data_IF_690111984769
#
_entry.id   IF_690111984769
#
_cell.length_a   1.000
_cell.length_b   1.000
_cell.length_c   1.000
_cell.angle_alpha   90.00
_cell.angle_beta   90.00
_cell.angle_gamma   90.00
#
_symmetry.space_group_name_H-M   'P 1'
#
loop_
_entity.id
_entity.type
_entity.pdbx_description
1 polymer ?
#
# COMPACT_ATOMS: atom_id res chain seq x y z
N UNK A 1 -17.02 6.66 2.60
CA UNK A 1 -16.77 7.00 4.06
C UNK A 1 -18.51 7.68 4.30
N UNK A 2 -18.25 8.89 3.75
CA UNK A 2 -19.49 10.05 3.70
C UNK A 2 -20.45 9.82 2.56
N UNK A 3 -20.57 8.86 1.80
CA UNK A 3 -21.97 8.62 1.16
C UNK A 3 -23.05 8.62 1.83
N UNK A 4 -24.12 8.93 1.49
CA UNK A 4 -25.25 8.33 2.38
C UNK A 4 -26.05 6.98 2.01
N UNK A 5 -25.18 5.98 1.08
CA UNK A 5 -25.32 4.96 1.11
C UNK A 5 -24.91 4.13 1.54
N UNK A 6 -23.56 4.74 2.44
CA UNK A 6 -22.77 3.71 2.78
C UNK A 6 -22.87 2.16 3.87
N UNK A 7 -24.13 2.51 4.67
CA UNK A 7 -24.35 1.40 5.44
C UNK A 7 -24.81 0.04 4.75
N UNK A 8 -25.58 0.13 3.14
CA UNK A 8 -25.92 -0.70 2.30
C UNK A 8 -24.86 -1.19 1.66
N UNK A 9 -23.75 -0.40 1.51
CA UNK A 9 -22.44 -0.55 0.78
C UNK A 9 -21.97 -1.77 1.91
N UNK A 10 -21.83 -1.60 3.12
CA UNK A 10 -21.24 -2.66 3.57
C UNK A 10 -21.63 -3.57 4.30
N UNK A 11 -22.71 -4.04 3.89
CA UNK A 11 -23.62 -5.63 4.02
C UNK A 11 -23.66 -5.99 2.33
N UNK A 12 -23.32 -5.44 1.17
CA UNK A 12 -23.21 -6.30 0.04
C UNK A 12 -22.74 -7.62 0.19
N UNK A 13 -21.64 -8.40 0.80
CA UNK A 13 -21.11 -9.41 0.83
C UNK A 13 -21.58 -10.22 1.81
N UNK A 14 -22.25 -9.78 2.95
CA UNK A 14 -22.61 -9.88 3.89
C UNK A 14 -23.66 -11.49 3.43
N UNK A 15 -23.70 -12.85 4.31
CA UNK A 15 -24.45 -14.07 4.68
C UNK A 15 -25.86 -13.86 5.19
N UNK A 16 -26.12 -12.87 5.27
CA UNK A 16 -27.79 -12.53 6.09
C UNK A 16 -28.56 -11.68 4.94
N UNK A 17 -29.98 -11.87 5.12
CA UNK A 17 -30.91 -11.69 4.09
C UNK A 17 -30.98 -11.99 2.74
N UNK A 18 -31.87 -12.05 1.71
CA UNK A 18 -32.13 -12.33 0.53
C UNK A 18 -30.55 -11.89 -0.66
N UNK A 19 -30.71 -13.00 -1.36
CA UNK A 19 -29.52 -12.71 -2.45
C UNK A 19 -29.85 -12.03 -3.15
N UNK A 20 -30.97 -11.13 -3.68
CA UNK A 20 -31.10 -9.45 -4.39
C UNK A 20 -30.64 -8.47 -3.32
N UNK A 21 -30.22 -8.39 -2.56
CA UNK A 21 -29.61 -7.30 -2.35
C UNK A 21 -27.73 -7.82 -1.86
N UNK A 22 -27.35 -8.58 -2.30
CA UNK A 22 -26.51 -8.92 -2.49
C UNK A 22 -25.18 -8.75 -3.63
N UNK A 23 -24.06 -8.34 -3.34
CA UNK A 23 -22.75 -8.33 -4.76
C UNK A 23 -21.79 -9.39 -4.59
N UNK A 24 -21.75 -10.43 -3.86
CA UNK A 24 -20.81 -11.29 -3.83
C UNK A 24 -19.27 -11.67 -4.39
N UNK A 25 -19.36 -10.73 -5.81
CA UNK A 25 -18.37 -10.98 -6.81
C UNK A 25 -17.35 -9.69 -6.41
N UNK A 26 -18.49 -8.59 -5.89
CA UNK A 26 -17.26 -7.05 -6.34
C UNK A 26 -16.52 -7.49 -4.80
N UNK A 27 -15.03 -7.04 -4.96
CA UNK A 27 -14.35 -6.77 -4.13
C UNK A 27 -14.42 -4.83 -3.99
N UNK A 28 -14.62 -3.93 -3.01
CA UNK A 28 -14.43 -3.58 -2.89
C UNK A 28 -13.54 -2.52 -1.43
N UNK A 29 -13.43 -1.52 -1.31
CA UNK A 29 -12.82 -0.68 -0.38
C UNK A 29 -13.74 0.48 0.09
N UNK A 30 -13.36 0.55 1.42
CA UNK A 30 -14.14 1.96 2.29
C UNK A 30 -13.37 3.09 2.22
N UNK A 31 -12.91 3.63 1.88
CA UNK A 31 -12.16 5.00 1.77
C UNK A 31 -12.64 6.39 2.97
N UNK A 32 -11.16 6.56 3.77
CA UNK A 32 -11.50 6.93 5.03
C UNK A 32 -10.67 7.86 5.14
N UNK A 33 -10.82 8.79 5.65
CA UNK A 33 -9.63 10.39 5.80
C UNK A 33 -9.54 10.45 7.07
N UNK A 34 -8.83 11.33 7.78
CA UNK A 34 -8.38 11.92 9.02
C UNK A 34 -9.84 12.23 9.76
N UNK A 35 -10.03 12.70 9.28
CA UNK A 35 -11.14 13.77 9.60
C UNK A 35 -11.91 12.74 10.46
N UNK A 36 -12.53 11.43 9.48
CA UNK A 36 -13.52 10.61 10.03
C UNK A 36 -13.11 9.78 11.73
N UNK A 37 -11.41 10.04 11.72
CA UNK A 37 -10.90 8.79 12.69
C UNK A 37 -10.66 10.31 13.92
N UNK A 38 -10.57 10.97 13.56
CA UNK A 38 -10.72 12.47 14.48
C UNK A 38 -12.35 12.20 15.11
N UNK A 39 -13.16 12.56 14.48
CA UNK A 39 -14.64 11.62 15.13
C UNK A 39 -14.80 10.70 15.62
N UNK A 40 -14.61 9.51 15.42
CA UNK A 40 -14.34 8.03 15.77
C UNK A 40 -13.68 8.21 17.38
N UNK A 41 -12.51 8.78 17.91
CA UNK A 41 -11.81 9.01 19.03
C UNK A 41 -12.87 10.15 19.91
N UNK A 42 -13.53 10.93 19.09
CA UNK A 42 -14.49 12.30 20.01
C UNK A 42 -15.43 11.60 20.08
N UNK A 43 -16.07 10.55 19.58
CA UNK A 43 -17.51 10.04 19.64
C UNK A 43 -18.98 10.98 19.42
N UNK A 44 -17.88 11.41 17.96
CA UNK A 44 -18.40 12.96 17.45
C UNK A 44 -19.93 11.83 16.35
N UNK A 45 -20.37 12.77 15.43
CA UNK A 45 -21.47 12.62 14.48
C UNK A 45 -20.49 12.59 13.22
N UNK A 46 -20.93 11.98 11.96
CA UNK A 46 -20.65 11.87 10.79
C UNK A 46 -22.18 12.13 9.70
N UNK A 47 -21.81 13.02 8.90
CA UNK A 47 -23.45 13.49 8.34
C UNK A 47 -22.94 12.60 7.06
N UNK A 48 -23.92 12.19 6.39
CA UNK A 48 -23.96 11.43 4.97
C UNK A 48 -24.37 12.25 4.29
N UNK A 49 -23.81 12.39 2.90
CA UNK A 49 -24.38 13.02 1.99
C UNK A 49 -24.26 12.33 0.65
N UNK A 50 -25.13 13.08 -0.43
CA UNK A 50 -25.64 12.85 -1.15
C UNK A 50 -24.47 13.34 -2.27
N UNK A 51 -24.03 12.87 -3.20
CA UNK A 51 -22.68 13.82 -4.21
C UNK A 51 -23.67 14.85 -4.87
N UNK A 52 -24.78 14.47 -5.10
CA UNK A 52 -25.55 15.60 -5.75
C UNK A 52 -26.07 17.11 -5.04
N UNK A 53 -26.41 16.80 -3.64
CA UNK A 53 -26.15 17.85 -3.09
C UNK A 53 -25.04 18.72 -2.64
N UNK A 54 -24.28 17.89 -2.80
CA UNK A 54 -22.55 18.78 -2.57
C UNK A 54 -21.53 18.91 -3.45
N UNK A 55 -22.12 20.01 -4.57
CA UNK A 55 -20.96 19.50 -5.44
C UNK A 55 -19.98 20.13 -5.23
N UNK A 56 -18.41 19.52 -5.33
CA UNK A 56 -17.01 19.54 -5.54
C UNK A 56 -16.42 18.41 -4.46
N UNK A 57 -17.60 18.21 -3.36
CA UNK A 57 -17.19 17.31 -2.39
C UNK A 57 -15.97 16.03 -2.57
N UNK A 58 -16.79 15.11 -3.65
CA UNK A 58 -16.29 13.98 -4.29
C UNK A 58 -14.47 14.68 -4.93
N UNK A 59 -14.70 15.55 -5.59
CA UNK A 59 -13.40 16.51 -6.09
C UNK A 59 -12.41 16.25 -4.99
N UNK A 60 -12.86 17.00 -3.81
CA UNK A 60 -12.12 17.41 -2.62
C UNK A 60 -11.70 16.37 -1.76
N UNK A 61 -12.48 14.97 -2.03
CA UNK A 61 -12.28 13.42 -0.71
C UNK A 61 -10.62 13.00 -1.12
N UNK A 62 -10.13 13.04 0.00
CA UNK A 62 -8.44 13.06 -0.42
C UNK A 62 -7.93 13.95 0.00
N UNK A 63 -8.24 14.83 -0.43
CA UNK A 63 -7.17 16.38 -0.48
C UNK A 63 -7.74 16.79 0.58
N UNK A 64 -6.23 18.25 0.98
CA UNK A 64 -6.52 19.20 1.87
C UNK A 64 -7.59 19.76 1.86
N UNK A 65 -8.72 20.26 0.83
CA UNK A 65 -9.28 20.87 0.98
C UNK A 65 -10.71 20.24 1.19
N UNK A 66 -11.00 18.99 1.78
CA UNK A 66 -12.08 18.01 1.66
C UNK A 66 -12.70 18.24 3.48
N UNK A 67 -12.10 18.68 4.32
CA UNK A 67 -12.65 18.61 5.88
C UNK A 67 -12.68 20.22 5.90
N UNK A 68 -12.68 21.30 5.36
CA UNK A 68 -13.59 22.65 5.14
C UNK A 68 -14.45 22.68 3.89
N UNK A 69 -14.88 21.87 3.39
CA UNK A 69 -16.04 21.82 2.34
C UNK A 69 -16.35 20.81 2.97
N UNK A 70 -16.35 20.09 3.33
CA UNK A 70 -17.31 18.41 4.41
C UNK A 70 -17.81 19.96 5.61
N UNK A 71 -17.35 20.16 6.20
CA UNK A 71 -17.71 21.08 7.33
C UNK A 71 -18.70 22.37 6.99
N UNK A 72 -18.36 22.83 6.16
CA UNK A 72 -19.28 24.06 5.47
C UNK A 72 -20.67 23.12 5.01
N UNK A 73 -20.57 22.28 4.16
CA UNK A 73 -22.06 21.47 4.29
C UNK A 73 -22.69 20.65 4.97
N UNK A 74 -22.03 20.58 6.08
CA UNK A 74 -22.91 20.27 7.77
C UNK A 74 -23.41 21.44 8.40
N UNK A 75 -22.40 22.57 8.21
CA UNK A 75 -23.06 24.06 8.78
C UNK A 75 -24.05 24.67 7.95
N UNK A 76 -24.93 23.95 6.84
CA UNK A 76 -25.65 24.77 5.97
C UNK A 76 -26.51 23.71 5.93
N UNK A 77 -27.67 24.57 7.14
CA UNK A 77 -29.41 23.81 7.21
C UNK A 77 -30.07 22.81 5.47
N UNK A 78 -29.85 23.85 4.73
CA UNK A 78 -30.24 23.28 3.53
C UNK A 78 -29.81 22.16 2.83
N UNK A 79 -28.55 21.84 3.41
CA UNK A 79 -28.03 20.32 2.74
C UNK A 79 -28.63 19.25 2.96
N UNK A 80 -30.00 18.80 2.75
CA UNK A 80 -30.22 17.25 2.98
C UNK A 80 -28.94 16.34 3.61
N UNK A 81 -29.21 15.83 4.55
CA UNK A 81 -28.36 15.08 5.42
C UNK A 81 -28.84 13.86 6.19
N UNK A 82 -28.18 12.77 6.27
CA UNK A 82 -28.34 11.62 7.54
C UNK A 82 -27.27 11.70 8.42
N UNK A 83 -27.41 11.90 9.30
CA UNK A 83 -26.21 11.73 10.65
C UNK A 83 -26.12 10.46 11.22
N UNK A 84 -24.87 9.67 11.51
CA UNK A 84 -25.17 8.76 12.15
C UNK A 84 -23.28 8.66 13.37
N UNK A 85 -23.68 8.40 14.29
CA UNK A 85 -22.39 8.22 15.28
C UNK A 85 -20.98 7.32 14.62
N UNK A 86 -19.54 8.42 14.77
CA UNK A 86 -18.48 7.61 13.91
C UNK A 86 -18.28 6.49 14.46
N UNK A 87 -18.21 6.23 16.09
CA UNK A 87 -18.50 4.96 16.39
C UNK A 87 -19.00 3.83 16.25
N UNK A 88 -20.60 4.13 15.94
CA UNK A 88 -21.25 3.28 15.24
C UNK A 88 -20.98 2.04 14.15
N UNK A 89 -20.55 3.63 13.18
CA UNK A 89 -20.52 3.29 11.73
C UNK A 89 -18.90 2.62 11.83
N UNK A 90 -17.91 2.83 12.32
CA UNK A 90 -16.48 2.05 12.54
C UNK A 90 -17.04 0.56 12.84
N UNK A 91 -17.74 0.52 14.04
CA UNK A 91 -18.32 -1.03 14.52
C UNK A 91 -18.75 -1.55 13.72
N UNK A 92 -19.88 -0.75 12.68
CA UNK A 92 -20.37 -1.82 12.05
C UNK A 92 -19.69 -2.04 10.12
N UNK A 93 -18.45 -1.27 9.91
CA UNK A 93 -17.49 -1.62 9.11
C UNK A 93 -16.56 -3.11 9.21
N UNK A 94 -15.87 -2.87 10.73
CA UNK A 94 -15.23 -4.04 11.35
C UNK A 94 -16.03 -5.25 11.52
N UNK A 95 -17.49 -5.12 12.26
CA UNK A 95 -17.99 -6.27 12.10
C UNK A 95 -18.09 -7.06 10.76
N UNK A 96 -18.66 -6.77 9.75
CA UNK A 96 -18.99 -7.09 8.23
C UNK A 96 -17.30 -7.59 7.97
N UNK A 97 -16.55 -6.73 8.29
CA UNK A 97 -15.07 -7.31 7.58
C UNK A 97 -14.36 -8.22 8.52
N UNK A 98 -15.30 -8.76 9.73
CA UNK A 98 -14.66 -9.24 10.61
C UNK A 98 -15.65 -11.32 9.93
N UNK A 99 -17.06 -10.55 9.60
CA UNK A 99 -17.75 -11.89 9.22
C UNK A 99 -17.60 -12.50 7.86
N UNK A 100 -17.06 -11.09 6.82
CA UNK A 100 -17.02 -11.78 5.68
C UNK A 100 -15.49 -12.28 4.76
N UNK A 101 -14.55 -11.57 5.96
CA UNK A 101 -13.41 -11.36 5.72
C UNK A 101 -12.61 -10.70 4.48
N UNK A 102 -14.14 -9.83 3.84
CA UNK A 102 -14.07 -8.99 3.03
C UNK A 102 -13.53 -7.32 3.56
N UNK A 103 -13.72 -6.04 2.94
CA UNK A 103 -13.69 -5.18 2.91
C UNK A 103 -12.58 -4.61 3.50
N UNK A 104 -11.73 -3.95 2.37
CA UNK A 104 -10.39 -3.01 2.67
C UNK A 104 -10.73 -1.79 3.07
N UNK A 105 -10.03 -1.14 4.12
CA UNK A 105 -9.65 0.18 4.17
C UNK A 105 -8.77 0.71 3.71
N UNK A 106 -8.92 2.01 2.89
CA UNK A 106 -7.89 2.88 2.69
C UNK A 106 -7.74 4.29 2.91
N UNK A 107 -6.99 4.74 3.57
CA UNK A 107 -6.48 6.19 4.07
C UNK A 107 -6.35 7.23 2.56
N UNK A 108 -6.83 7.44 2.42
CA UNK A 108 -7.25 8.25 1.09
C UNK A 108 -6.41 9.15 0.94
N UNK A 109 -6.39 10.31 2.22
CA UNK A 109 -5.45 11.58 2.28
C UNK A 109 -4.33 11.09 2.37
N UNK A 110 -3.55 9.97 3.28
CA UNK A 110 -2.61 9.73 3.44
C UNK A 110 -2.08 9.21 1.94
N UNK A 111 -2.79 8.43 1.36
CA UNK A 111 -2.27 7.74 -0.09
C UNK A 111 -2.03 8.88 -0.65
N UNK A 112 -3.01 10.29 -0.99
CA UNK A 112 -2.58 11.23 -1.65
C UNK A 112 -1.12 11.94 -1.10
N UNK A 113 -1.20 12.31 0.08
CA UNK A 113 0.08 12.95 0.59
C UNK A 113 1.84 12.23 0.66
N UNK A 114 1.57 10.99 0.53
CA UNK A 114 2.66 10.30 0.96
C UNK A 114 3.32 9.85 -0.46
N UNK A 115 1.94 9.56 -1.39
CA UNK A 115 2.44 9.00 -2.93
C UNK A 115 3.10 9.46 -3.39
N UNK A 116 3.60 8.87 -4.59
CA UNK A 116 4.91 9.89 -5.45
C UNK A 116 4.52 10.68 -6.60
N UNK A 117 3.54 10.62 -6.67
CA UNK A 117 2.67 10.95 -7.33
C UNK A 117 1.80 12.63 -7.21
N UNK A 118 1.79 13.43 -8.02
CA UNK A 118 0.88 14.95 -7.89
C UNK A 118 -0.23 14.67 -8.98
N UNK A 119 -0.51 13.76 -9.44
CA UNK A 119 -1.90 13.02 -9.88
C UNK A 119 -3.02 12.97 -8.70
N UNK A 120 -4.10 12.99 -8.63
CA UNK A 120 -4.71 12.35 -7.45
C UNK A 120 -5.05 10.99 -7.58
N UNK A 121 -4.63 10.84 -6.32
CA UNK A 121 -5.12 8.75 -6.10
C UNK A 121 -6.53 9.06 -6.07
N UNK A 122 -7.42 8.26 -6.89
CA UNK A 122 -9.31 7.73 -6.16
C UNK A 122 -9.08 6.74 -6.31
N UNK A 123 -8.24 5.68 -6.29
CA UNK A 123 -8.89 4.23 -6.09
C UNK A 123 -6.95 3.59 -5.66
N UNK A 124 -7.40 2.06 -5.42
CA UNK A 124 -6.01 1.38 -5.47
C UNK A 124 -6.45 0.10 -5.84
N UNK A 125 -5.32 -0.64 -6.31
CA UNK A 125 -6.05 -2.19 -7.12
C UNK A 125 -6.75 -3.34 -6.09
N UNK A 126 -6.73 -4.53 -6.69
CA UNK A 126 -7.48 -5.46 -6.12
C UNK A 126 -6.99 -5.82 -4.31
N UNK A 127 -6.07 -5.94 -4.47
CA UNK A 127 -5.33 -6.32 -3.19
C UNK A 127 -4.67 -5.03 -2.01
N UNK A 128 -4.85 -3.76 -2.59
CA UNK A 128 -4.26 -2.56 -2.09
C UNK A 128 -3.26 -2.38 -1.65
N UNK A 129 -1.99 -3.08 -2.52
CA UNK A 129 -0.21 -3.06 -1.87
C UNK A 129 0.26 -1.96 -2.59
N UNK A 130 -0.90 -1.22 -4.04
CA UNK A 130 -0.34 -0.01 -4.27
C UNK A 130 -1.33 1.07 -4.51
N UNK A 131 -1.12 2.53 -4.37
CA UNK A 131 -2.18 3.12 -4.97
C UNK A 131 -1.65 3.70 -6.14
N UNK A 132 -1.98 4.12 -7.58
CA UNK A 132 -1.72 4.70 -8.82
C UNK A 132 -2.38 5.50 -9.27
N UNK A 133 -2.59 6.82 -9.80
CA UNK A 133 -3.62 7.19 -10.17
C UNK A 133 -4.01 6.74 -11.69
N UNK A 134 -5.39 7.16 -12.01
CA UNK A 134 -6.40 6.40 -13.08
C UNK A 134 -7.28 7.60 -13.56
N UNK A 135 -7.27 7.28 -15.17
CA UNK A 135 -8.14 8.18 -15.52
C UNK A 135 -9.52 7.48 -15.99
N UNK A 136 -10.91 8.31 -16.37
CA UNK A 136 -11.90 7.15 -16.65
C UNK A 136 -11.87 7.19 -18.21
N UNK A 137 -12.57 5.92 -18.53
CA UNK A 137 -12.36 6.08 -20.31
C UNK A 137 -13.80 6.48 -20.78
N UNK A 138 -13.74 7.02 -21.86
CA UNK A 138 -15.07 7.12 -23.05
C UNK A 138 -15.93 6.02 -23.81
N UNK A 139 -14.64 5.32 -24.04
CA UNK A 139 -14.57 3.90 -24.48
C UNK A 139 -13.60 2.88 -24.47
N UNK A 140 -13.73 1.19 -24.63
CA UNK A 140 -12.49 0.41 -24.77
C UNK A 140 -10.91 0.92 -25.25
N UNK A 141 -11.31 1.52 -26.53
CA UNK A 141 -10.32 1.98 -27.33
C UNK A 141 -9.83 3.42 -26.90
N UNK A 142 -10.18 3.97 -26.16
CA UNK A 142 -10.05 5.40 -25.56
C UNK A 142 -8.35 5.79 -25.47
N UNK A 143 -7.25 6.12 -26.00
CA UNK A 143 -6.44 6.53 -25.62
C UNK A 143 -5.74 7.96 -24.91
N UNK A 144 -6.76 8.03 -24.38
CA UNK A 144 -7.03 9.53 -23.21
C UNK A 144 -6.69 8.48 -21.68
N UNK A 145 -8.04 7.53 -21.73
CA UNK A 145 -8.15 7.46 -20.12
C UNK A 145 -6.49 6.54 -20.10
N UNK A 146 -6.79 6.53 -18.38
CA UNK A 146 -5.58 5.25 -18.15
C UNK A 146 -6.20 4.35 -16.91
N UNK A 147 -5.60 3.14 -17.62
CA UNK A 147 -6.02 1.94 -16.48
C UNK A 147 -4.55 1.46 -15.66
N UNK A 148 -4.64 2.02 -14.72
CA UNK A 148 -3.40 1.59 -14.06
C UNK A 148 -2.88 0.26 -13.53
N UNK A 149 -1.42 -0.52 -14.15
CA UNK A 149 -1.01 -1.43 -13.95
C UNK A 149 0.15 -1.38 -12.95
N UNK A 150 0.51 -2.16 -12.29
CA UNK A 150 1.83 -2.04 -11.18
C UNK A 150 2.01 -3.73 -11.28
N UNK A 151 3.56 -3.72 -11.89
CA UNK A 151 4.22 -5.01 -12.56
C UNK A 151 4.97 -5.43 -10.79
N UNK A 152 4.73 -6.53 -10.31
CA UNK A 152 5.29 -7.20 -9.16
C UNK A 152 6.37 -7.85 -8.93
N UNK A 153 7.47 -7.65 -7.97
CA UNK A 153 7.73 -8.38 -7.67
C UNK A 153 8.18 -8.59 -6.52
N UNK A 154 8.81 -9.45 -5.64
CA UNK A 154 9.36 -9.40 -4.22
C UNK A 154 10.68 -10.29 -3.96
N UNK A 155 11.56 -9.89 -2.80
CA UNK A 155 13.01 -10.21 -3.24
C UNK A 155 12.28 -10.45 -1.12
N UNK A 156 12.95 -12.08 -1.05
CA UNK A 156 13.41 -12.87 -0.15
C UNK A 156 14.60 -12.87 1.33
N UNK A 157 13.81 -10.82 1.86
CA UNK A 157 15.00 -10.50 2.67
C UNK A 157 15.27 -11.93 4.42
N UNK A 158 14.61 -12.46 3.97
CA UNK A 158 15.05 -13.88 5.06
C UNK A 158 16.11 -14.37 4.45
N UNK A 159 16.68 -14.53 3.15
CA UNK A 159 18.12 -14.83 2.81
C UNK A 159 18.70 -14.19 2.24
N UNK A 160 18.35 -12.79 2.62
CA UNK A 160 19.93 -11.71 1.90
C UNK A 160 20.71 -11.66 2.92
N UNK A 161 21.68 -12.15 2.73
CA UNK A 161 23.13 -11.91 3.46
C UNK A 161 23.94 -10.73 3.58
N UNK A 162 23.76 -9.65 2.98
CA UNK A 162 24.94 -8.71 2.75
C UNK A 162 23.78 -7.51 2.13
N UNK A 163 24.08 -6.35 2.88
CA UNK A 163 23.38 -5.09 2.47
C UNK A 163 23.91 -4.98 0.78
N UNK A 164 25.35 -5.16 0.28
CA UNK A 164 25.80 -5.67 -0.89
C UNK A 164 24.55 -6.42 -1.80
N UNK A 165 24.17 -7.71 -1.18
CA UNK A 165 23.34 -8.38 -1.76
C UNK A 165 21.90 -7.64 -2.27
N UNK A 166 21.74 -7.36 -1.12
CA UNK A 166 19.79 -6.26 -1.10
C UNK A 166 19.92 -5.08 -2.52
N UNK A 167 21.23 -4.38 -2.34
CA UNK A 167 21.66 -3.48 -3.79
C UNK A 167 21.35 -4.34 -4.92
N UNK A 168 22.27 -5.67 -5.36
CA UNK A 168 21.99 -6.12 -6.38
C UNK A 168 20.98 -6.83 -6.53
N UNK A 169 20.05 -7.41 -5.55
CA UNK A 169 18.74 -7.89 -5.61
C UNK A 169 17.67 -6.58 -6.25
N UNK A 170 18.06 -5.43 -5.51
CA UNK A 170 16.89 -4.51 -5.75
C UNK A 170 17.51 -4.36 -7.19
N UNK A 171 18.29 -3.91 -7.57
CA UNK A 171 18.73 -3.21 -9.38
C UNK A 171 18.73 -4.47 -10.36
N UNK A 172 18.20 -5.83 -10.20
CA UNK A 172 18.17 -6.68 -11.27
C UNK A 172 16.34 -6.54 -10.80
N UNK A 173 15.81 -6.67 -9.93
CA UNK A 173 14.25 -6.44 -9.70
C UNK A 173 13.94 -5.45 -10.87
N UNK A 174 14.25 -4.35 -10.28
CA UNK A 174 14.03 -2.87 -11.08
C UNK A 174 14.70 -3.58 -12.76
N UNK A 175 15.49 -3.35 -13.17
CA UNK A 175 15.71 -4.30 -14.34
C UNK A 175 15.08 -5.04 -15.26
N UNK A 176 14.96 -6.25 -14.46
CA UNK A 176 13.76 -6.81 -14.86
C UNK A 176 12.45 -6.80 -15.10
N UNK A 177 11.62 -6.08 -14.22
CA UNK A 177 10.61 -5.52 -14.61
C UNK A 177 10.55 -4.59 -15.30
N UNK A 178 11.61 -3.44 -15.65
CA UNK A 178 11.34 -2.39 -16.90
C UNK A 178 11.48 -3.27 -18.15
N UNK A 179 12.14 -4.17 -18.25
CA UNK A 179 12.02 -5.02 -19.53
C UNK A 179 10.87 -5.41 -19.63
N UNK A 180 9.73 -5.72 -19.08
CA UNK A 180 8.62 -6.62 -18.30
C UNK A 180 7.67 -5.67 -19.23
N UNK A 181 7.69 -4.65 -19.00
CA UNK A 181 6.97 -3.54 -19.59
C UNK A 181 6.64 -3.54 -20.78
N UNK A 182 7.58 -3.50 -21.44
CA UNK A 182 7.77 -3.08 -23.14
C UNK A 182 7.49 -4.85 -23.80
N UNK A 183 8.05 -6.06 -23.17
CA UNK A 183 7.85 -7.04 -24.03
C UNK A 183 6.32 -7.75 -23.84
N UNK A 184 5.70 -7.43 -23.03
CA UNK A 184 4.14 -7.93 -22.25
C UNK A 184 3.14 -7.16 -23.51
N UNK A 185 2.25 -8.34 -23.66
CA UNK A 185 0.56 -7.54 -24.62
C UNK A 185 0.15 -6.74 -23.90
N UNK A 186 -1.27 -5.77 -24.30
CA UNK A 186 -1.56 -4.96 -23.68
C UNK A 186 -2.92 -5.42 -24.30
N UNK A 187 -3.93 -5.72 -23.50
CA UNK A 187 -5.40 -6.21 -23.90
C UNK A 187 -6.29 -4.90 -24.27
N UNK A 188 -5.83 -4.13 -23.84
CA UNK A 188 -6.59 -2.91 -23.83
C UNK A 188 -5.75 -1.61 -23.91
N UNK A 189 -6.07 -0.82 -24.90
CA UNK A 189 -5.38 0.68 -24.92
C UNK A 189 -4.94 1.36 -23.48
N UNK A 190 -5.88 1.61 -23.26
CA UNK A 190 -5.20 2.26 -22.44
C UNK A 190 -4.17 1.96 -20.38
N UNK A 191 -4.62 0.20 -20.82
CA UNK A 191 -3.49 0.21 -19.85
C UNK A 191 -1.82 0.45 -20.45
N UNK A 192 -1.64 -0.42 -21.70
CA UNK A 192 -0.32 -0.08 -22.30
C UNK A 192 -0.24 1.56 -21.94
N UNK A 193 -0.57 2.91 -22.48
CA UNK A 193 -0.81 3.79 -22.01
C UNK A 193 -0.36 4.15 -20.76
N UNK A 194 -0.86 4.04 -19.98
CA UNK A 194 -0.80 4.23 -18.61
C UNK A 194 0.65 3.57 -17.95
N UNK A 195 1.04 2.27 -18.31
CA UNK A 195 1.97 1.66 -17.86
C UNK A 195 3.20 1.82 -18.63
N UNK A 196 3.40 2.25 -19.80
CA UNK A 196 4.36 2.37 -21.31
C UNK A 196 4.82 4.10 -20.24
N UNK A 197 3.84 4.86 -20.37
CA UNK A 197 3.74 5.98 -19.57
C UNK A 197 4.50 6.47 -18.23
N UNK A 198 4.00 5.41 -17.16
CA UNK A 198 4.20 5.79 -15.70
C UNK A 198 5.45 4.79 -15.35
N UNK A 199 5.67 3.74 -16.08
CA UNK A 199 6.17 2.38 -16.11
C UNK A 199 6.72 2.21 -14.35
N UNK A 200 5.42 1.83 -13.90
CA UNK A 200 4.65 1.54 -12.93
C UNK A 200 5.65 0.34 -12.07
N UNK A 201 6.17 0.28 -11.08
CA UNK A 201 6.74 -0.93 -10.28
C UNK A 201 5.69 -0.75 -9.09
N UNK A 202 5.72 -2.41 -8.86
CA UNK A 202 5.47 -3.08 -7.15
C UNK A 202 6.56 -3.18 -6.55
N UNK A 203 7.70 -3.73 -6.52
CA UNK A 203 8.67 -4.43 -5.24
C UNK A 203 8.86 -4.27 -3.68
N UNK A 204 8.30 -5.80 -3.64
CA UNK A 204 8.27 -5.53 -2.27
C UNK A 204 9.02 -6.31 -1.14
N UNK A 205 9.15 -7.14 -0.11
CA UNK A 205 9.97 -8.19 0.31
C UNK A 205 9.07 -9.03 1.22
N UNK A 206 9.10 -10.46 0.93
CA UNK A 206 8.67 -11.35 1.63
C UNK A 206 10.13 -12.50 2.71
N UNK A 207 9.49 -13.20 3.66
CA UNK A 207 10.28 -13.22 4.91
C UNK A 207 10.67 -12.10 5.88
N UNK A 208 10.30 -11.35 5.91
CA UNK A 208 10.29 -10.62 7.33
C UNK A 208 10.34 -11.32 8.60
N UNK A 209 9.47 -12.35 8.49
CA UNK A 209 9.44 -12.62 9.87
C UNK A 209 10.93 -13.80 10.13
N UNK A 210 11.24 -14.24 9.38
CA UNK A 210 12.22 -15.06 8.85
C UNK A 210 13.66 -14.21 9.41
N UNK A 211 13.86 -13.07 8.85
CA UNK A 211 14.60 -12.02 8.75
C UNK A 211 14.74 -11.57 10.38
N UNK A 212 13.81 -11.06 11.17
CA UNK A 212 13.85 -10.63 12.28
C UNK A 212 14.07 -11.68 13.10
N UNK A 213 13.41 -13.42 12.73
CA UNK A 213 14.19 -14.43 13.79
C UNK A 213 15.79 -14.77 13.61
N UNK A 214 15.84 -14.71 12.79
CA UNK A 214 17.63 -14.81 12.15
C UNK A 214 18.79 -13.79 13.01
N UNK A 215 17.91 -12.39 13.31
CA UNK A 215 18.19 -11.49 14.01
C UNK A 215 17.83 -11.42 15.69
N UNK A 216 17.14 -12.23 15.91
CA UNK A 216 16.62 -12.98 17.53
C UNK A 216 15.62 -11.55 18.19
N UNK A 217 15.14 -10.85 16.68
CA UNK A 217 14.33 -10.06 17.67
C UNK A 217 12.99 -10.30 17.01
N UNK A 218 12.14 -9.48 18.33
CA UNK A 218 10.71 -9.77 18.55
C UNK A 218 9.98 -8.60 17.72
N UNK A 219 8.65 -8.93 17.42
CA UNK A 219 8.10 -7.49 16.00
C UNK A 219 7.64 -6.52 17.21
N UNK A 220 7.55 -6.73 18.83
CA UNK A 220 7.43 -5.86 19.76
C UNK A 220 8.39 -5.39 20.37
N UNK A 221 9.76 -5.81 20.21
CA UNK A 221 11.13 -4.83 20.08
C UNK A 221 11.55 -3.76 19.69
N UNK A 222 11.99 -2.44 20.65
CA UNK A 222 12.57 -1.59 19.80
C UNK A 222 13.98 -1.99 18.54
N UNK A 223 14.29 -3.32 19.35
CA UNK A 223 15.47 -3.52 17.93
C UNK A 223 15.10 -4.02 16.43
N UNK A 224 13.64 -5.14 16.77
CA UNK A 224 13.15 -4.97 15.19
C UNK A 224 12.80 -3.87 14.40
N UNK A 225 11.96 -2.58 15.25
CA UNK A 225 11.78 -1.67 14.54
C UNK A 225 12.62 -1.14 14.10
N UNK A 226 14.23 -1.12 14.73
CA UNK A 226 15.44 -0.13 14.19
C UNK A 226 15.97 -1.05 12.86
N UNK A 227 16.00 -2.29 13.43
CA UNK A 227 16.02 -3.00 12.07
C UNK A 227 15.28 -2.82 11.00
N UNK A 228 14.17 -2.53 10.95
CA UNK A 228 13.71 -2.60 9.94
C UNK A 228 13.28 -1.46 9.19
N UNK A 229 13.92 -0.22 10.05
CA UNK A 229 14.00 1.43 9.60
C UNK A 229 15.28 1.14 8.67
N UNK A 230 16.36 0.85 9.26
CA UNK A 230 17.81 0.28 8.27
C UNK A 230 17.34 -0.65 6.70
N UNK A 231 16.76 -1.62 7.08
CA UNK A 231 16.07 -2.63 5.81
C UNK A 231 15.30 -1.49 4.89
N UNK A 232 14.22 -1.16 5.65
CA UNK A 232 13.12 0.06 4.18
C UNK A 232 13.90 1.05 3.53
N UNK A 233 14.97 2.02 4.62
CA UNK A 233 15.29 3.08 4.21
C UNK A 233 16.88 2.43 3.20
N UNK A 234 17.02 0.89 2.71
CA UNK A 234 18.20 0.65 2.11
C UNK A 234 17.38 -0.26 0.90
N UNK A 235 16.37 -0.78 1.26
CA UNK A 235 15.39 -1.29 0.19
C UNK A 235 14.84 0.03 -0.75
N UNK A 236 13.75 0.94 -0.64
CA UNK A 236 13.69 2.17 -0.98
C UNK A 236 15.41 2.45 -1.72
N UNK A 237 16.21 3.15 -1.10
CA UNK A 237 17.34 4.01 -1.44
C UNK A 237 17.95 2.85 -3.08
N UNK A 238 17.64 1.67 -2.65
CA UNK A 238 18.40 0.82 -3.76
C UNK A 238 17.12 0.79 -4.94
N UNK A 239 16.36 0.74 -4.47
CA UNK A 239 15.14 1.16 -5.59
C UNK A 239 15.22 2.17 -6.69
N UNK A 240 15.25 3.41 -5.96
CA UNK A 240 15.02 4.66 -6.64
C UNK A 240 16.60 5.45 -7.20
N UNK A 241 17.70 4.46 -6.40
CA UNK A 241 19.29 4.21 -7.17
C UNK A 241 18.96 3.86 -8.54
N UNK A 242 18.56 2.38 -8.82
CA UNK A 242 18.76 1.26 -10.05
C UNK A 242 17.72 2.36 -10.59
N UNK A 243 16.57 3.03 -10.51
CA UNK A 243 15.41 3.76 -11.35
C UNK A 243 16.26 4.80 -11.98
N UNK A 244 17.45 5.41 -11.38
CA UNK A 244 17.59 6.70 -11.77
C UNK A 244 18.76 6.05 -12.55
N UNK A 245 19.85 5.09 -12.90
CA UNK A 245 20.63 4.86 -13.33
C UNK A 245 20.36 3.92 -14.32
N UNK A 246 18.72 3.12 -14.60
CA UNK A 246 18.34 3.34 -15.54
C UNK A 246 17.80 4.30 -16.47
N UNK A 247 17.40 5.63 -15.93
CA UNK A 247 17.37 7.00 -16.60
C UNK A 247 18.31 7.36 -17.11
N UNK A 248 19.58 7.28 -16.38
CA UNK A 248 20.72 7.56 -17.22
C UNK A 248 20.81 6.79 -18.52
N UNK A 249 20.88 5.51 -18.73
CA UNK A 249 20.69 4.19 -19.74
C UNK A 249 19.74 4.83 -20.73
N UNK A 250 18.50 5.28 -20.39
CA UNK A 250 17.30 4.59 -21.31
C UNK A 250 16.68 5.89 -20.86
N UNK A 251 16.65 6.89 -20.61
CA UNK A 251 15.79 7.86 -19.97
C UNK A 251 14.59 7.58 -19.36
N UNK A 252 14.07 8.90 -18.64
CA UNK A 252 13.10 8.91 -17.84
C UNK A 252 11.56 8.49 -18.22
N UNK A 253 10.97 7.96 -17.51
CA UNK A 253 9.79 7.90 -17.90
C UNK A 253 8.63 8.82 -18.33
N UNK A 254 7.90 8.86 -19.44
CA UNK A 254 7.49 9.83 -20.01
C UNK A 254 6.55 10.57 -18.98
N UNK A 255 5.79 10.78 -18.27
CA UNK A 255 5.38 11.02 -16.80
C UNK A 255 5.94 11.08 -15.93
N UNK A 256 6.88 11.61 -15.99
CA UNK A 256 7.95 11.75 -14.75
C UNK A 256 8.08 13.15 -13.90
N UNK A 257 7.61 14.07 -15.25
CA UNK A 257 6.82 15.81 -14.76
C UNK A 257 5.68 15.64 -14.02
N UNK A 258 5.06 14.15 -14.22
CA UNK A 258 3.61 13.78 -13.41
C UNK A 258 4.03 13.87 -11.97
N UNK A 259 5.47 13.44 -11.42
CA UNK A 259 5.33 12.73 -10.03
C UNK A 259 6.34 14.06 -9.29
N UNK A 260 6.28 13.89 -8.00
CA UNK A 260 6.68 14.51 -6.63
C UNK A 260 8.28 14.36 -7.28
N UNK A 261 8.54 13.31 -7.77
CA UNK A 261 10.16 13.23 -7.60
C UNK A 261 10.96 14.39 -8.34
N UNK A 262 10.30 14.78 -9.60
CA UNK A 262 10.22 15.99 -10.35
C UNK A 262 10.72 16.85 -9.98
N UNK A 263 9.98 17.26 -8.68
CA UNK A 263 9.75 18.79 -7.48
C UNK A 263 11.36 18.12 -6.61
N UNK A 264 11.94 16.83 -6.84
CA UNK A 264 13.08 16.79 -5.89
C UNK A 264 12.38 16.02 -4.64
N UNK A 265 11.36 16.30 -4.57
CA UNK A 265 10.41 15.49 -3.10
C UNK A 265 10.56 13.69 -3.14
N UNK A 266 11.48 13.50 -2.01
CA UNK A 266 11.70 11.99 -1.87
C UNK A 266 10.57 11.40 -1.06
N UNK A 267 10.25 9.77 -0.72
CA UNK A 267 9.41 9.20 0.67
C UNK A 267 9.72 10.09 1.97
N UNK A 268 11.11 10.27 1.97
CA UNK A 268 11.93 11.20 3.33
C UNK A 268 11.23 12.35 3.90
N UNK A 269 10.52 12.53 2.42
CA UNK A 269 10.76 14.63 2.87
C UNK A 269 8.74 14.35 3.12
N UNK A 270 8.12 13.19 2.87
CA UNK A 270 6.49 13.58 3.05
C UNK A 270 5.59 11.97 4.02
N UNK A 271 6.91 11.38 4.79
CA UNK A 271 6.34 10.78 5.38
C UNK A 271 5.55 11.48 7.02
N UNK A 272 4.67 10.63 7.30
CA UNK A 272 3.95 10.99 9.18
C UNK A 272 5.44 11.18 9.81
N UNK A 273 5.49 12.16 10.38
CA UNK A 273 6.79 12.45 11.71
C UNK A 273 6.56 12.22 12.91
N UNK A 274 5.43 11.33 13.26
CA UNK A 274 4.99 10.41 14.22
C UNK A 274 5.56 9.32 14.11
N UNK A 275 5.68 8.87 12.98
CA UNK A 275 6.51 7.61 13.16
C UNK A 275 7.91 7.70 13.66
N UNK A 276 8.79 8.79 13.74
CA UNK A 276 9.69 8.92 14.00
C UNK A 276 10.14 8.48 16.03
N UNK A 277 9.06 8.67 16.80
CA UNK A 277 8.66 8.13 17.93
C UNK A 277 8.39 6.66 17.93
N UNK A 278 8.75 6.20 16.69
CA UNK A 278 8.64 4.25 17.14
C UNK A 278 9.83 4.02 16.52
N UNK A 279 10.86 4.81 16.09
CA UNK A 279 12.36 4.50 15.53
C UNK A 279 13.03 6.13 14.98
N UNK A 280 13.70 6.51 15.81
CA UNK A 280 14.37 7.58 14.54
C UNK A 280 15.68 7.31 14.67
N UNK A 281 16.14 6.56 13.88
CA UNK A 281 17.52 6.35 13.33
C UNK A 281 18.11 7.03 12.47
N UNK A 282 19.44 7.61 12.09
CA UNK A 282 20.10 8.30 11.63
C UNK A 282 20.06 7.46 10.35
N UNK A 283 19.97 8.04 8.97
CA UNK A 283 19.53 7.55 7.54
C UNK A 283 21.14 6.73 7.54
N UNK A 284 21.30 6.04 6.85
CA UNK A 284 22.76 5.00 6.27
C UNK A 284 23.17 5.53 4.98
N UNK A 285 22.09 6.48 4.22
CA UNK A 285 22.52 6.32 2.44
C UNK A 285 22.34 8.18 2.80
N UNK A 286 23.31 8.40 1.44
CA UNK A 286 23.42 9.93 0.95
C UNK A 286 22.10 10.18 0.37
N UNK A 287 20.80 10.44 0.84
CA UNK A 287 20.12 10.75 0.02
C UNK A 287 20.05 12.02 -0.62
N UNK A 288 20.80 12.87 -0.20
CA UNK A 288 21.12 14.46 -1.19
C UNK A 288 21.85 14.65 -2.31
N UNK A 289 22.84 13.38 -2.64
CA UNK A 289 23.83 13.35 -3.45
C UNK A 289 22.45 12.31 -4.60
N UNK A 290 21.65 11.34 -4.41
CA UNK A 290 20.24 10.69 -4.46
C UNK A 290 19.43 11.53 -5.15
N UNK A 291 19.23 12.04 -4.56
CA UNK A 291 18.00 13.79 -4.64
C UNK A 291 18.44 14.86 -5.97
N UNK A 292 20.00 14.72 -6.33
CA UNK A 292 20.76 15.72 -6.71
C UNK A 292 20.71 14.96 -8.52
N UNK A 293 20.92 13.70 -7.95
CA UNK A 293 21.20 12.87 -9.54
C UNK A 293 19.45 12.70 -10.37
N UNK A 294 18.33 12.79 -9.48
CA UNK A 294 17.37 12.44 -9.67
C UNK A 294 16.82 13.98 -9.93
N UNK A 295 17.30 15.24 -9.60
CA UNK A 295 17.34 16.01 -10.55
C UNK A 295 17.40 16.34 -11.41
N UNK A 296 18.71 15.82 -12.04
CA UNK A 296 19.71 15.50 -13.07
C UNK A 296 18.67 15.47 -14.05
N UNK A 297 18.79 13.69 -13.83
CA UNK A 297 18.24 12.62 -15.40
C UNK A 297 16.91 12.34 -15.18
N UNK A 298 16.36 12.59 -14.10
CA UNK A 298 15.33 11.81 -13.71
C UNK A 298 15.27 10.38 -12.98
N UNK A 299 13.85 9.73 -12.56
CA UNK A 299 13.67 8.77 -12.76
C UNK A 299 13.18 7.50 -14.27
N UNK A 300 13.34 6.43 -14.18
CA UNK A 300 12.74 5.31 -15.04
C UNK A 300 11.53 5.20 -15.32
N UNK A 301 11.29 5.20 -13.24
CA UNK A 301 9.66 4.86 -12.79
C UNK A 301 9.28 5.60 -12.09
N UNK A 302 7.70 5.79 -12.27
CA UNK A 302 6.85 6.98 -11.45
C UNK A 302 6.69 6.50 -10.27
N UNK A 303 6.85 5.36 -10.01
CA UNK A 303 7.46 4.63 -8.41
C UNK A 303 7.27 2.97 -8.40
N UNK A 304 7.92 2.46 -7.50
CA UNK A 304 8.85 1.15 -7.73
C UNK A 304 8.24 0.49 -6.14
N UNK A 305 7.82 0.69 -5.51
CA UNK A 305 7.93 -0.13 -3.68
C UNK A 305 6.52 -0.61 -4.05
N UNK A 306 6.13 -1.69 -3.55
CA UNK A 306 4.45 -2.15 -3.01
C UNK A 306 4.63 -3.09 -2.16
N UNK A 307 4.04 -3.09 -0.92
CA UNK A 307 4.21 -4.83 -0.24
C UNK A 307 2.64 -5.44 -0.24
N UNK A 308 3.20 -6.17 -1.55
CA UNK A 308 2.06 -7.23 -1.77
C UNK A 308 1.69 -8.72 -1.00
N UNK A 309 0.30 -9.10 -1.09
CA UNK A 309 0.37 -10.72 -0.72
C UNK A 309 0.80 -11.41 -1.20
N UNK A 310 1.60 -11.96 -1.09
CA UNK A 310 2.96 -12.83 -1.39
C UNK A 310 2.54 -14.31 -1.23
N UNK A 311 1.49 -14.66 -1.12
CA UNK A 311 1.67 -16.23 -0.68
C UNK A 311 1.85 -17.71 -1.78
N UNK A 312 1.70 -17.37 -2.62
CA UNK A 312 2.72 -18.22 -3.33
C UNK A 312 4.11 -17.80 -4.12
N UNK A 313 4.57 -16.91 -4.02
CA UNK A 313 5.87 -16.67 -4.32
C UNK A 313 6.40 -17.34 -2.74
N UNK A 314 6.36 -16.61 -1.90
CA UNK A 314 6.64 -17.10 -0.35
C UNK A 314 6.76 -19.14 -0.59
N UNK A 315 5.92 -19.39 -0.67
CA UNK A 315 5.97 -21.18 -1.13
C UNK A 315 7.03 -21.45 -1.87
N UNK A 316 7.36 -21.08 -2.88
CA UNK A 316 7.90 -21.16 -3.96
C UNK A 316 9.33 -20.86 -3.16
N UNK A 317 9.69 -19.77 -2.64
CA UNK A 317 11.34 -19.32 -2.15
C UNK A 317 11.44 -20.09 -1.15
N UNK A 318 10.54 -20.79 -0.59
CA UNK A 318 10.57 -20.90 0.70
C UNK A 318 10.61 -20.15 1.84
N UNK A 319 10.17 -18.99 1.80
CA UNK A 319 10.01 -17.43 2.72
C UNK A 319 8.55 -17.74 3.92
N UNK A 320 8.58 -16.96 5.05
CA UNK A 320 7.44 -16.67 5.37
C UNK A 320 6.54 -15.31 4.72
N UNK A 321 5.26 -15.50 4.39
CA UNK A 321 4.33 -14.70 3.99
C UNK A 321 4.68 -13.45 4.00
N UNK A 322 5.25 -12.51 3.05
CA UNK A 322 5.37 -11.27 3.14
C UNK A 322 5.88 -10.62 4.81
N UNK A 323 5.21 -9.63 4.96
CA UNK A 323 5.74 -8.66 6.49
C UNK A 323 5.14 -9.29 7.56
N UNK A 324 4.04 -9.64 7.47
CA UNK A 324 3.01 -10.90 8.52
C UNK A 324 3.79 -11.79 9.42
N UNK A 325 3.68 -11.70 10.73
CA UNK A 325 4.17 -12.74 11.86
C UNK A 325 2.99 -13.90 10.99
N UNK A 326 4.18 -14.97 11.06
CA UNK A 326 3.90 -16.40 10.73
C UNK A 326 2.28 -17.03 11.81
N UNK A 327 0.76 -17.41 11.50
CA UNK A 327 0.10 -17.71 12.06
C UNK A 327 0.36 -19.33 12.97
N UNK A 328 1.60 -19.73 12.97
CA UNK A 328 2.26 -21.16 13.38
C UNK A 328 3.34 -21.30 12.48
N UNK A 329 4.44 -22.74 13.09
CA UNK A 329 5.22 -23.12 12.63
C UNK A 329 4.91 -24.01 11.27
N UNK A 330 3.99 -24.30 11.26
CA UNK A 330 3.54 -25.01 9.97
C UNK A 330 2.26 -24.42 9.32
N UNK A 331 2.23 -24.36 8.12
CA UNK A 331 1.08 -23.42 7.30
C UNK A 331 0.75 -24.77 6.29
N UNK A 332 -0.54 -25.23 6.37
CA UNK A 332 -1.28 -25.65 4.96
C UNK A 332 -2.28 -25.29 4.39
N UNK A 333 -1.81 -25.27 3.01
CA UNK A 333 -2.04 -24.58 1.57
C UNK A 333 -2.84 -25.83 1.08
N UNK A 334 -3.93 -25.26 0.69
CA UNK A 334 -5.01 -26.31 -0.09
C UNK A 334 -4.82 -25.77 -1.35
N UNK A 335 -4.56 -26.43 -2.63
CA UNK A 335 -4.90 -26.45 -4.16
C UNK A 335 -4.94 -27.47 -4.65
N UNK A 336 -5.84 -26.97 -5.81
CA UNK A 336 -6.06 -28.17 -6.52
C UNK A 336 -5.65 -29.51 -6.46
N UNK A 337 -4.76 -29.32 -6.48
CA UNK A 337 -3.15 -30.61 -6.57
C UNK A 337 -3.19 -31.39 -5.44
N UNK A 338 -3.82 -30.97 -4.12
CA UNK A 338 -3.51 -31.78 -3.18
C UNK A 338 -3.17 -30.40 -2.30
N UNK A 339 -2.98 -30.85 -0.86
CA UNK A 339 -2.16 -29.75 0.50
C UNK A 339 -0.71 -29.55 0.39
N UNK A 340 -0.19 -28.59 0.61
CA UNK A 340 1.36 -28.39 0.38
C UNK A 340 1.68 -28.23 1.85
N UNK A 341 2.38 -28.32 2.48
CA UNK A 341 2.71 -28.61 3.68
C UNK A 341 4.32 -26.99 3.84
N UNK A 342 3.89 -26.02 4.08
CA UNK A 342 5.30 -25.48 4.77
C UNK A 342 5.52 -25.54 6.03
N UNK A 343 6.48 -25.52 6.38
CA UNK A 343 7.80 -24.93 7.91
C UNK A 343 7.99 -23.65 7.69
N UNK A 344 7.90 -22.62 8.58
CA UNK A 344 8.71 -21.66 8.50
C UNK A 344 10.53 -22.11 8.59
N UNK A 345 11.39 -21.18 7.66
CA UNK A 345 12.32 -21.21 7.40
C UNK A 345 13.30 -21.73 8.47
N UNK A 346 14.03 -22.28 8.54
CA UNK A 346 14.94 -22.68 9.66
C UNK A 346 14.42 -23.28 11.17
N UNK A 347 13.38 -23.90 10.87
CA UNK A 347 12.47 -24.02 12.57
C UNK A 347 13.58 -24.56 13.46
N UNK A 348 13.96 -25.77 12.91
CA UNK A 348 15.08 -26.54 13.89
C UNK A 348 16.11 -25.48 14.83
N UNK A 349 16.49 -24.15 14.38
CA UNK A 349 17.29 -23.84 14.63
C UNK A 349 16.83 -22.41 15.32
N UNK A 350 15.69 -21.76 14.52
CA UNK A 350 15.14 -20.62 15.06
C UNK A 350 13.76 -20.36 15.42
N UNK A 351 12.82 -21.47 15.76
CA UNK A 351 11.67 -21.66 16.50
C UNK A 351 11.35 -20.65 17.43
N UNK A 352 12.54 -20.56 18.28
CA UNK A 352 11.71 -19.78 19.66
C UNK A 352 12.47 -18.29 19.37
N UNK A 353 12.95 -18.16 17.98
CA UNK A 353 12.85 -16.73 17.43
C UNK A 353 11.56 -16.26 17.10
N UNK A 354 10.95 -16.83 16.27
CA UNK A 354 10.08 -16.19 15.56
C UNK A 354 8.84 -15.71 16.45
N UNK A 355 8.32 -14.72 16.03
CA UNK A 355 6.97 -14.05 17.12
C UNK A 355 6.22 -14.94 16.13
N UNK A 356 5.32 -15.52 16.53
CA UNK A 356 3.46 -15.71 15.89
C UNK A 356 2.64 -14.80 16.26
N UNK A 357 1.96 -14.64 15.30
CA UNK A 357 0.71 -13.99 15.37
C UNK A 357 -0.40 -13.89 16.36
N UNK A 358 -0.67 -15.44 16.72
CA UNK A 358 -1.66 -15.39 18.04
C UNK A 358 -1.02 -15.53 19.45
N UNK A 359 0.69 -15.52 19.53
CA UNK A 359 1.12 -15.39 20.48
C UNK A 359 1.77 -13.96 20.81
N UNK A 360 1.40 -12.66 19.99
CA UNK A 360 1.36 -11.39 20.52
C UNK A 360 0.27 -11.01 21.49
N UNK A 361 0.50 -10.10 22.15
CA UNK A 361 -0.27 -9.15 23.31
C UNK A 361 -1.16 -8.70 22.69
N UNK A 362 -1.05 -8.09 21.43
CA UNK A 362 -1.77 -7.40 20.77
C UNK A 362 -1.05 -7.17 19.44
N UNK A 363 -1.51 -6.69 18.95
CA UNK A 363 -0.99 -5.86 17.29
C UNK A 363 0.05 -4.66 17.73
N UNK A 364 0.10 -4.13 18.31
CA UNK A 364 0.75 -2.57 18.00
C UNK A 364 2.67 -2.89 17.52
N UNK A 365 3.21 -4.40 17.93
CA UNK A 365 4.55 -4.50 17.45
C UNK A 365 4.29 -4.76 15.58
N UNK A 366 3.27 -5.33 15.47
CA UNK A 366 3.12 -5.33 13.60
C UNK A 366 2.89 -3.84 13.12
N UNK A 367 2.20 -3.62 14.49
CA UNK A 367 1.62 -2.04 13.37
C UNK A 367 2.73 -1.27 13.35
N UNK A 368 3.38 -0.90 14.41
CA UNK A 368 4.63 -0.07 14.04
C UNK A 368 6.00 -0.84 13.32
N UNK A 369 5.81 -1.88 13.11
CA UNK A 369 6.91 -2.57 11.96
C UNK A 369 6.22 -1.80 10.50
N UNK A 370 5.01 -1.93 10.29
CA UNK A 370 4.03 -1.44 9.06
C UNK A 370 4.63 0.69 8.89
N UNK A 371 4.22 0.99 10.03
CA UNK A 371 4.31 2.60 10.21
C UNK A 371 5.75 2.90 10.09
N UNK A 372 7.16 2.08 10.34
CA UNK A 372 8.49 2.33 10.09
C UNK A 372 8.76 2.11 8.58
N UNK A 373 8.06 1.09 7.74
CA UNK A 373 8.55 0.68 6.36
C UNK A 373 7.80 2.17 5.87
N UNK A 374 6.59 2.68 5.90
CA UNK A 374 6.20 3.28 5.76
C UNK A 374 6.49 4.86 5.36
N UNK A 375 7.65 5.05 6.05
CA UNK A 375 8.58 6.19 5.95
C UNK A 375 9.13 6.41 5.05
N UNK A 376 9.62 5.37 4.64
CA UNK A 376 10.30 5.20 2.68
C UNK A 376 9.74 4.20 1.67
#
# INVERSE_FOLDING_TARGET
IWHQEIEDILVLKNNKGTEDNRVRKLDYSIQITKLFYERFIQDAEISLFSPHDTPGLYDAFGTDKFDDLYVSYERDESVPRKTIGAQKLILDLLKERAETGRIYIMNLDHCNTHSSFKDKIEMSNLCQEITLPTYPLQHIDDEFGEIALCILSAINVGKVGSDKELENLCDLSVRSLDELIDYQEYPVKAAEVATKARRSLGIGFIGLAHYLAKLGFKYESQEAWDAIHGLSESFQYYLLKSSNQLAQEKGHCEYFGRTKYADGILPIDTYKKDVDEISNQEYQHDWESLRASINETGLRHSTLSAQMPSESSSVVSNATNGIEPPRGFLSIKKSKKGPLKQVVPSYTSLKNNYTLLWDMPDNTGYINVVAVMQKF
#
